data_IF_598097182548
#
_entry.id   IF_598097182548
#
_cell.length_a   1.000
_cell.length_b   1.000
_cell.length_c   1.000
_cell.angle_alpha   90.00
_cell.angle_beta   90.00
_cell.angle_gamma   90.00
#
_symmetry.space_group_name_H-M   'P 1'
#
loop_
_entity.id
_entity.type
_entity.pdbx_description
1 polymer ?
#
# COMPACT_ATOMS: atom_id res chain seq x y z
N UNK A 1 23.69 11.54 17.49
CA UNK A 1 23.43 12.99 16.70
C UNK A 1 23.34 12.20 15.51
N UNK A 2 22.81 11.58 14.09
CA UNK A 2 22.72 11.46 12.94
C UNK A 2 22.75 12.78 12.31
N UNK A 3 23.46 13.79 11.81
CA UNK A 3 23.39 14.87 10.96
C UNK A 3 22.43 14.87 9.89
N UNK A 4 21.36 16.04 9.54
CA UNK A 4 20.76 15.38 8.52
C UNK A 4 21.72 15.58 7.17
N UNK A 5 23.26 15.70 7.25
CA UNK A 5 23.89 15.13 5.89
C UNK A 5 24.09 13.79 5.76
N UNK A 6 23.69 13.21 7.30
CA UNK A 6 24.28 11.63 7.01
C UNK A 6 22.83 10.63 6.54
N UNK A 7 21.79 11.67 6.28
CA UNK A 7 20.60 11.40 5.47
C UNK A 7 20.25 11.31 4.49
N UNK A 8 20.44 12.41 3.84
CA UNK A 8 20.59 12.59 2.68
C UNK A 8 21.52 12.08 1.97
N UNK A 9 22.50 11.43 2.35
CA UNK A 9 23.66 10.72 2.12
C UNK A 9 23.27 9.12 2.12
N UNK A 10 22.16 8.77 2.87
CA UNK A 10 21.62 7.21 2.35
C UNK A 10 20.64 7.52 1.44
N UNK A 11 19.58 8.35 1.28
CA UNK A 11 19.22 8.35 0.12
C UNK A 11 19.57 8.31 -1.02
N UNK A 12 20.93 8.90 -1.12
CA UNK A 12 21.38 8.97 -2.23
C UNK A 12 22.46 7.54 -2.31
N UNK A 13 22.75 6.72 -1.38
CA UNK A 13 22.90 5.56 -1.66
C UNK A 13 22.10 4.29 -2.21
N UNK A 14 20.37 4.61 -1.77
CA UNK A 14 19.70 3.89 -2.43
C UNK A 14 19.25 4.53 -3.84
N UNK A 15 19.54 5.63 -3.72
CA UNK A 15 19.35 5.70 -5.67
C UNK A 15 20.57 5.28 -6.58
N UNK A 16 21.97 5.28 -5.70
CA UNK A 16 22.65 5.27 -6.44
C UNK A 16 22.95 3.63 -6.64
N UNK A 17 22.00 2.71 -5.83
CA UNK A 17 22.26 1.21 -6.08
C UNK A 17 21.13 1.21 -6.66
N UNK A 18 19.89 1.67 -7.14
CA UNK A 18 19.16 1.63 -8.09
C UNK A 18 19.14 1.63 -9.28
N UNK A 19 20.48 2.40 -9.48
CA UNK A 19 20.96 2.54 -10.93
C UNK A 19 22.17 1.30 -11.48
N UNK A 20 22.02 0.41 -10.34
CA UNK A 20 22.71 -0.61 -11.14
C UNK A 20 21.50 -2.08 -11.48
N UNK A 21 20.40 -1.14 -11.32
CA UNK A 21 19.61 -2.24 -12.01
C UNK A 21 19.72 -2.73 -13.58
N UNK A 22 19.79 -3.63 -14.10
CA UNK A 22 19.89 -3.64 -15.81
C UNK A 22 18.59 -3.08 -16.10
N UNK A 23 19.06 -2.39 -17.33
CA UNK A 23 17.78 -1.90 -18.26
C UNK A 23 17.31 -2.64 -18.82
N UNK A 24 15.85 -2.51 -18.59
CA UNK A 24 14.78 -2.97 -19.13
C UNK A 24 13.68 -2.54 -19.59
N UNK A 25 13.02 -2.70 -21.15
CA UNK A 25 12.31 -2.17 -21.37
C UNK A 25 10.49 -1.90 -20.78
N UNK A 26 10.17 -1.17 -21.02
CA UNK A 26 8.57 -1.02 -19.74
C UNK A 26 7.84 -2.17 -20.65
N UNK A 27 7.33 -3.02 -19.95
CA UNK A 27 6.27 -3.82 -19.96
C UNK A 27 4.93 -3.35 -20.76
N UNK A 28 4.20 -3.44 -21.59
CA UNK A 28 2.59 -3.13 -22.31
C UNK A 28 2.58 -1.57 -21.35
N UNK A 29 3.10 -0.43 -22.64
CA UNK A 29 3.09 0.99 -21.38
C UNK A 29 2.17 1.49 -21.44
N UNK A 30 0.59 1.25 -22.12
CA UNK A 30 0.00 1.36 -22.60
C UNK A 30 -1.37 1.18 -21.34
N UNK A 31 -0.95 -0.16 -20.48
CA UNK A 31 -1.87 -0.52 -19.78
C UNK A 31 -1.71 0.48 -18.22
N UNK A 32 -2.99 1.12 -18.37
CA UNK A 32 -3.46 2.28 -17.37
C UNK A 32 -3.02 1.66 -15.92
N UNK A 33 -2.20 1.90 -14.85
CA UNK A 33 -2.22 1.93 -13.39
C UNK A 33 -2.82 2.22 -12.64
N UNK A 34 -3.65 2.18 -11.52
CA UNK A 34 -3.92 3.08 -10.09
C UNK A 34 -3.50 2.24 -9.10
N UNK A 35 -2.13 2.88 -8.74
CA UNK A 35 -1.47 2.35 -7.41
C UNK A 35 -2.25 2.32 -6.16
N UNK A 36 -2.87 1.15 -5.52
CA UNK A 36 -3.56 1.30 -4.71
C UNK A 36 -2.87 1.41 -3.14
N UNK A 37 -1.44 1.65 -3.20
CA UNK A 37 -1.10 1.76 -2.26
C UNK A 37 0.63 2.41 -1.88
N UNK A 38 0.86 3.40 -1.22
CA UNK A 38 2.00 3.84 -1.23
C UNK A 38 2.18 5.03 0.00
N UNK A 39 3.26 5.55 0.79
CA UNK A 39 3.31 6.10 1.28
C UNK A 39 4.44 7.71 1.18
N UNK A 40 3.80 8.44 1.83
CA UNK A 40 4.98 9.55 2.03
C UNK A 40 5.37 9.79 3.28
N UNK A 41 6.75 10.33 3.44
CA UNK A 41 7.37 10.26 4.70
C UNK A 41 8.61 11.19 4.73
N UNK A 42 9.18 11.78 5.70
CA UNK A 42 10.50 12.48 6.29
C UNK A 42 10.90 11.95 7.30
N UNK A 43 11.66 11.11 7.79
CA UNK A 43 12.24 10.44 8.92
C UNK A 43 13.89 10.75 8.80
N UNK A 44 13.64 12.07 8.56
CA UNK A 44 15.00 13.03 8.83
C UNK A 44 15.19 13.29 10.12
N UNK A 45 13.88 13.56 11.02
CA UNK A 45 14.04 13.77 12.82
C UNK A 45 14.29 13.20 13.14
N UNK A 46 14.31 12.74 14.38
CA UNK A 46 14.44 12.22 15.93
C UNK A 46 13.52 10.67 16.11
N UNK A 47 12.20 10.93 15.37
CA UNK A 47 11.49 9.49 15.91
C UNK A 47 11.59 8.83 14.31
N UNK A 48 12.98 8.88 13.82
CA UNK A 48 13.68 8.17 12.33
C UNK A 48 14.46 7.15 12.56
N UNK A 49 14.55 6.74 13.69
CA UNK A 49 14.70 5.47 13.91
C UNK A 49 13.37 4.28 14.43
N UNK A 50 12.75 4.89 15.15
CA UNK A 50 11.36 4.34 15.24
C UNK A 50 10.68 3.66 14.22
N UNK A 51 10.83 4.26 13.85
CA UNK A 51 9.96 4.03 11.89
C UNK A 51 11.31 3.23 11.11
N UNK A 52 12.41 3.34 10.97
CA UNK A 52 13.63 2.53 10.54
C UNK A 52 13.18 1.06 11.41
N UNK A 53 12.94 0.63 12.48
CA UNK A 53 12.78 -0.79 13.68
C UNK A 53 11.76 -0.86 12.84
N UNK A 54 10.47 -0.05 12.88
CA UNK A 54 9.28 -0.70 12.40
C UNK A 54 9.41 -1.35 11.21
N UNK A 55 9.59 -0.38 9.75
CA UNK A 55 9.41 -0.89 8.32
C UNK A 55 10.10 -1.78 8.32
N UNK A 56 12.04 -1.85 8.65
CA UNK A 56 12.78 -2.39 8.15
C UNK A 56 13.35 -3.48 9.44
N UNK A 57 12.37 -3.64 10.47
CA UNK A 57 12.61 -4.99 11.56
C UNK A 57 14.50 -4.36 12.23
N UNK A 58 14.89 -3.74 11.63
CA UNK A 58 16.19 -2.63 12.15
C UNK A 58 16.75 -1.61 11.16
N UNK A 59 18.13 -1.84 11.44
CA UNK A 59 18.88 -0.50 10.68
C UNK A 59 19.12 -1.31 9.61
N UNK A 60 18.76 -0.80 8.26
CA UNK A 60 19.65 -1.34 6.75
C UNK A 60 20.11 -0.32 5.73
N UNK A 61 20.86 -0.44 5.31
CA UNK A 61 21.82 0.30 4.92
C UNK A 61 21.42 0.83 3.82
N UNK A 62 20.36 1.08 2.95
CA UNK A 62 19.89 1.90 2.23
C UNK A 62 17.99 1.98 2.44
N UNK A 63 18.02 3.34 3.26
CA UNK A 63 16.60 2.78 3.63
C UNK A 63 15.97 4.43 2.82
N UNK A 64 14.90 4.86 2.32
CA UNK A 64 14.36 5.89 1.86
C UNK A 64 13.94 6.59 3.02
N UNK A 65 14.95 7.52 3.60
CA UNK A 65 14.60 8.19 4.48
C UNK A 65 13.63 9.58 4.77
N UNK A 66 13.68 10.02 3.17
CA UNK A 66 12.95 11.33 2.70
C UNK A 66 12.32 10.81 1.71
N UNK A 67 11.35 10.43 1.58
CA UNK A 67 10.16 10.16 0.57
C UNK A 67 8.79 10.51 0.06
N UNK A 68 8.78 11.92 -0.73
CA UNK A 68 7.93 13.06 -0.66
C UNK A 68 7.17 12.61 -2.37
N UNK A 69 6.75 13.61 -2.61
CA UNK A 69 5.67 13.97 -3.63
C UNK A 69 6.82 13.58 -4.92
N UNK A 70 7.95 14.74 -4.83
CA UNK A 70 9.11 15.25 -5.95
C UNK A 70 9.49 13.33 -6.54
N UNK A 71 9.73 12.48 -5.38
CA UNK A 71 10.50 11.48 -5.22
C UNK A 71 9.12 10.14 -5.83
N UNK A 72 8.13 9.90 -5.69
CA UNK A 72 6.50 9.45 -5.94
C UNK A 72 6.63 10.01 -7.68
N UNK A 73 6.47 11.27 -7.76
CA UNK A 73 6.44 11.56 -9.48
C UNK A 73 7.69 11.21 -9.98
N UNK A 74 8.69 10.90 -9.50
CA UNK A 74 10.19 10.78 -10.73
C UNK A 74 9.54 9.30 -10.81
N UNK A 75 9.49 8.49 -10.00
CA UNK A 75 9.35 6.99 -9.37
C UNK A 75 7.82 6.29 -10.79
N UNK A 76 7.14 7.39 -10.31
CA UNK A 76 6.00 6.93 -11.32
C UNK A 76 6.17 7.50 -12.59
N UNK A 77 7.38 8.26 -13.07
CA UNK A 77 7.13 8.71 -14.27
C UNK A 77 8.18 7.98 -15.28
N UNK A 78 8.36 6.64 -14.47
CA UNK A 78 9.56 5.68 -15.23
C UNK A 78 8.75 4.80 -16.30
N UNK A 79 8.22 5.38 -17.29
CA UNK A 79 7.21 5.09 -18.23
C UNK A 79 5.95 3.67 -18.41
N UNK A 80 5.63 3.15 -17.07
CA UNK A 80 4.33 3.15 -16.84
C UNK A 80 3.45 4.04 -16.63
N UNK A 81 2.08 4.06 -17.67
CA UNK A 81 0.75 4.71 -17.38
C UNK A 81 0.24 4.75 -16.05
N UNK A 82 0.95 5.53 -14.71
CA UNK A 82 0.49 5.38 -13.57
C UNK A 82 -0.67 6.70 -13.85
N UNK A 83 -1.37 6.59 -13.88
CA UNK A 83 -2.57 7.73 -13.99
C UNK A 83 -3.44 8.02 -12.40
N UNK A 84 -3.26 7.10 -11.57
CA UNK A 84 -3.17 7.52 -9.87
C UNK A 84 -3.50 7.05 -9.15
N UNK A 85 -2.41 7.49 -7.53
CA UNK A 85 -2.11 6.76 -6.65
C UNK A 85 -3.44 6.75 -5.19
N UNK A 86 -3.49 6.13 -4.58
CA UNK A 86 -3.54 6.00 -2.94
C UNK A 86 -2.90 6.06 -2.25
N UNK A 87 -2.96 7.06 -1.65
CA UNK A 87 -2.08 7.28 0.09
C UNK A 87 -2.79 6.57 1.29
N UNK A 88 -1.89 5.99 1.83
CA UNK A 88 -2.12 4.67 2.49
C UNK A 88 -1.40 5.81 4.22
N UNK A 89 -2.10 5.38 5.43
CA UNK A 89 -1.52 6.01 6.66
C UNK A 89 0.38 5.39 6.66
N UNK A 90 1.12 6.40 7.22
CA UNK A 90 2.51 5.83 7.60
C UNK A 90 2.62 5.96 8.89
N UNK A 91 1.70 6.86 9.64
CA UNK A 91 1.65 7.40 11.10
C UNK A 91 3.03 8.27 10.98
N UNK A 92 3.27 9.46 9.83
CA UNK A 92 3.84 10.31 9.57
C UNK A 92 2.90 11.79 9.56
N UNK A 93 3.78 13.33 10.17
CA UNK A 93 2.80 13.92 10.22
C UNK A 93 1.70 14.19 10.91
N UNK A 94 1.60 13.73 11.93
CA UNK A 94 0.99 13.74 13.17
C UNK A 94 0.78 15.00 14.02
N UNK A 95 -0.38 15.57 13.74
CA UNK A 95 -0.16 16.89 15.06
C UNK A 95 0.47 17.03 16.15
N UNK A 96 1.61 17.37 16.34
CA UNK A 96 2.18 17.50 17.90
C UNK A 96 1.31 18.27 18.75
N UNK A 97 0.56 19.13 18.30
CA UNK A 97 -0.42 19.89 19.51
C UNK A 97 -2.08 19.83 19.38
N UNK A 98 -2.65 19.72 20.27
CA UNK A 98 -3.83 19.26 20.19
C UNK A 98 -4.38 18.30 21.25
N UNK A 99 -5.44 17.70 21.20
CA UNK A 99 -5.73 16.43 21.65
C UNK A 99 -5.52 14.99 20.97
N UNK A 100 -4.71 14.21 21.65
CA UNK A 100 -4.22 12.72 21.07
C UNK A 100 -4.61 12.26 20.46
N UNK A 101 -6.02 12.06 20.73
CA UNK A 101 -7.04 11.42 19.55
C UNK A 101 -7.26 11.91 18.50
N UNK A 102 -6.74 13.21 18.46
CA UNK A 102 -7.14 13.88 17.06
C UNK A 102 -5.82 13.99 16.21
N UNK A 103 -4.60 13.51 16.49
CA UNK A 103 -2.82 13.81 16.36
C UNK A 103 -2.90 12.98 14.83
N UNK A 104 -3.80 11.72 14.44
CA UNK A 104 -3.68 10.90 13.02
C UNK A 104 -4.54 12.30 11.78
N UNK A 105 -5.31 13.09 12.09
CA UNK A 105 -5.71 14.19 11.50
C UNK A 105 -4.96 14.79 10.41
N UNK A 106 -3.64 15.09 11.07
CA UNK A 106 -2.68 15.63 10.21
C UNK A 106 -2.11 15.20 8.88
N UNK A 107 -1.79 13.65 9.34
CA UNK A 107 -1.48 12.78 8.14
C UNK A 107 -2.18 12.99 6.77
N UNK A 108 -4.00 13.08 7.28
CA UNK A 108 -4.61 12.87 6.35
C UNK A 108 -4.23 14.64 5.30
N UNK A 109 -4.35 15.47 6.01
CA UNK A 109 -4.17 16.51 5.70
C UNK A 109 -3.09 17.48 4.77
N UNK A 110 -2.18 16.34 5.13
CA UNK A 110 -0.58 16.52 5.02
C UNK A 110 -1.09 15.98 3.14
N UNK A 111 -1.17 14.88 3.14
CA UNK A 111 -1.79 14.11 2.29
C UNK A 111 -2.58 14.67 1.03
N UNK A 112 -3.75 15.33 2.21
CA UNK A 112 -4.66 16.55 0.94
C UNK A 112 -4.17 17.18 0.45
N UNK A 113 -2.88 17.83 0.63
CA UNK A 113 -2.08 18.71 0.01
C UNK A 113 -1.30 18.39 -0.93
N UNK A 114 -0.37 17.37 -0.75
CA UNK A 114 0.21 16.43 -1.72
C UNK A 114 -1.00 16.34 -3.01
N UNK A 115 -2.13 15.71 -3.04
CA UNK A 115 -3.44 15.84 -3.70
C UNK A 115 -2.86 17.20 -4.49
N UNK A 116 -3.08 18.27 -3.81
CA UNK A 116 -3.86 19.51 -4.37
C UNK A 116 -2.63 20.16 -5.51
N UNK A 117 -1.12 19.56 -4.87
CA UNK A 117 -0.15 19.71 -5.78
C UNK A 117 0.29 19.20 -6.86
N UNK A 118 -0.15 17.79 -7.05
CA UNK A 118 -0.20 16.63 -7.92
C UNK A 118 -2.00 17.09 -9.06
N UNK A 119 -2.67 17.70 -8.52
CA UNK A 119 -3.58 17.85 -9.21
C UNK A 119 -3.52 18.98 -9.74
N UNK A 120 -2.50 20.07 -10.06
CA UNK A 120 -2.57 21.16 -10.37
C UNK A 120 -1.93 20.87 -11.56
N UNK A 121 -1.59 19.85 -12.02
CA UNK A 121 -0.88 19.51 -13.33
C UNK A 121 0.38 19.90 -13.75
N UNK A 122 1.11 20.72 -12.88
CA UNK A 122 2.18 21.39 -13.32
C UNK A 122 3.50 20.16 -12.88
N UNK A 123 3.27 19.44 -12.47
CA UNK A 123 3.90 17.95 -11.98
C UNK A 123 4.10 16.45 -13.12
N UNK A 124 3.28 16.64 -13.97
CA UNK A 124 2.69 15.83 -14.87
C UNK A 124 0.95 15.07 -14.72
N UNK A 125 0.86 13.81 -15.00
CA UNK A 125 -0.35 13.74 -15.60
C UNK A 125 -0.88 12.67 -14.60
N UNK A 126 0.00 12.19 -13.64
CA UNK A 126 -0.56 11.26 -12.68
C UNK A 126 -1.17 12.30 -11.54
N UNK A 127 -2.44 11.88 -10.90
CA UNK A 127 -3.25 11.98 -10.13
C UNK A 127 -2.58 11.38 -8.58
N UNK A 128 -1.43 12.29 -7.98
CA UNK A 128 -1.17 10.80 -6.66
C UNK A 128 -1.93 11.61 -5.58
N UNK A 129 -2.41 10.23 -4.46
CA UNK A 129 -3.38 10.72 -3.82
C UNK A 129 -4.78 10.93 -3.92
N UNK A 130 -4.79 10.44 -5.28
CA UNK A 130 -6.21 10.62 -5.46
C UNK A 130 -7.34 9.65 -4.38
N UNK A 131 -6.92 9.22 -3.64
CA UNK A 131 -7.89 8.65 -2.61
C UNK A 131 -6.63 8.59 -1.76
N UNK A 132 -7.26 8.64 0.53
CA UNK A 132 -6.43 8.85 1.12
C UNK A 132 -6.61 7.93 2.26
N UNK A 133 -5.97 6.89 2.68
CA UNK A 133 -6.53 6.31 4.29
C UNK A 133 -5.79 6.35 5.41
N UNK A 134 -6.35 6.92 5.98
CA UNK A 134 -5.96 7.52 7.17
C UNK A 134 -5.81 6.36 8.30
N UNK A 135 -5.62 6.88 9.62
CA UNK A 135 -5.73 5.57 10.82
C UNK A 135 -6.54 6.48 12.02
N UNK A 136 -7.49 5.67 12.55
CA UNK A 136 -8.40 6.63 13.47
C UNK A 136 -8.12 5.20 14.57
N UNK A 137 -8.28 5.36 16.21
CA UNK A 137 -8.52 4.53 16.67
C UNK A 137 -9.76 4.46 16.95
N UNK A 138 -10.32 3.06 16.18
CA UNK A 138 -12.03 2.57 16.08
C UNK A 138 -12.70 2.78 17.54
N UNK A 139 -12.00 2.14 18.59
CA UNK A 139 -13.02 1.64 19.69
C UNK A 139 -12.86 2.78 20.30
N UNK A 140 -12.20 4.26 20.20
CA UNK A 140 -12.24 5.31 21.22
C UNK A 140 -13.38 6.20 20.84
N UNK A 141 -13.78 6.84 21.95
CA UNK A 141 -15.30 7.46 22.18
C UNK A 141 -15.17 8.72 21.48
N UNK A 142 -14.14 9.39 20.39
CA UNK A 142 -13.73 10.51 19.68
C UNK A 142 -13.83 9.80 18.21
N UNK A 143 -13.53 8.35 18.17
CA UNK A 143 -13.85 8.10 16.61
C UNK A 143 -14.69 8.57 15.29
N UNK A 144 -15.76 9.08 15.64
CA UNK A 144 -16.72 9.81 14.94
C UNK A 144 -16.29 11.43 14.88
N UNK A 145 -16.19 11.93 15.65
CA UNK A 145 -15.85 13.44 15.54
C UNK A 145 -14.53 12.93 14.99
N UNK A 146 -13.29 12.45 14.76
CA UNK A 146 -11.84 12.21 14.28
C UNK A 146 -12.21 12.13 12.79
N UNK A 147 -13.24 10.85 12.06
CA UNK A 147 -13.58 10.48 11.42
C UNK A 147 -14.70 11.78 10.25
N UNK A 148 -15.36 12.02 11.17
CA UNK A 148 -15.60 13.35 10.40
C UNK A 148 -15.02 14.42 10.14
N UNK A 149 -14.32 14.63 11.02
CA UNK A 149 -12.99 15.71 10.63
C UNK A 149 -12.28 15.24 9.12
N UNK A 150 -11.89 14.11 9.18
CA UNK A 150 -10.68 13.38 8.15
C UNK A 150 -11.97 13.47 6.68
N UNK A 151 -13.27 13.16 6.66
CA UNK A 151 -13.91 13.12 5.78
C UNK A 151 -14.43 14.75 5.53
N UNK A 152 -13.63 15.72 5.76
CA UNK A 152 -13.89 16.81 5.29
C UNK A 152 -12.60 17.19 4.42
N UNK A 153 -11.36 16.17 4.15
CA UNK A 153 -10.69 16.37 3.12
C UNK A 153 -11.35 15.03 1.60
N UNK A 154 -11.51 16.12 0.58
CA UNK A 154 -11.99 15.40 -0.40
C UNK A 154 -11.84 14.08 -0.82
N UNK A 155 -10.40 13.84 -0.32
CA UNK A 155 -9.43 12.19 -0.98
C UNK A 155 -9.82 11.58 -0.17
N UNK A 156 -10.48 11.73 1.22
CA UNK A 156 -10.54 10.80 2.31
C UNK A 156 -11.64 9.78 2.21
N UNK A 157 -10.79 8.55 1.71
CA UNK A 157 -11.61 7.49 1.33
C UNK A 157 -11.90 5.91 2.72
N UNK A 158 -11.00 5.88 3.64
CA UNK A 158 -10.78 4.87 4.66
C UNK A 158 -10.23 5.10 5.62
N UNK A 159 -9.60 4.49 6.16
CA UNK A 159 -8.94 3.78 7.32
C UNK A 159 -8.14 2.49 7.48
N UNK A 160 -6.76 2.47 7.62
CA UNK A 160 -6.42 1.26 7.78
C UNK A 160 -5.78 1.06 9.54
N UNK A 161 -6.04 0.10 9.90
CA UNK A 161 -6.32 -0.36 11.64
C UNK A 161 -5.86 -1.57 11.26
N UNK A 162 -4.74 -2.08 12.02
CA UNK A 162 -3.96 -3.21 12.53
C UNK A 162 -5.27 -4.16 13.15
N UNK A 163 -5.03 -5.43 13.55
CA UNK A 163 -5.88 -6.87 13.54
C UNK A 163 -6.48 -6.21 15.43
N UNK A 164 -7.79 -5.85 15.58
CA UNK A 164 -7.70 -5.90 16.91
C UNK A 164 -8.60 -6.82 17.31
N UNK A 165 -8.68 -6.21 18.73
CA UNK A 165 -9.26 -7.13 19.56
C UNK A 165 -11.13 -6.58 18.86
N UNK A 166 -11.90 -7.53 19.14
CA UNK A 166 -13.45 -7.49 18.31
C UNK A 166 -14.01 -7.22 19.66
N UNK A 167 -14.08 -6.31 20.74
CA UNK A 167 -14.36 -5.18 21.71
C UNK A 167 -16.05 -4.71 20.91
N UNK A 168 -17.01 -4.75 22.21
CA UNK A 168 -18.09 -4.25 21.55
C UNK A 168 -17.99 -2.26 21.02
N UNK A 169 -16.96 -1.66 22.31
CA UNK A 169 -16.44 -0.37 21.55
C UNK A 169 -15.67 -0.18 20.02
N UNK A 170 -15.06 -1.12 19.63
CA UNK A 170 -14.47 -1.19 18.25
C UNK A 170 -15.32 -1.74 17.06
N UNK A 171 -16.18 -2.44 17.14
CA UNK A 171 -16.95 -2.69 16.82
C UNK A 171 -18.23 -1.97 16.01
N UNK A 172 -18.62 -1.14 17.53
CA UNK A 172 -19.24 0.24 17.14
C UNK A 172 -18.73 1.25 15.98
N UNK A 173 -17.12 1.43 16.53
CA UNK A 173 -16.51 1.87 15.36
C UNK A 173 -16.32 1.76 14.16
N UNK A 174 -16.70 0.16 13.85
CA UNK A 174 -16.73 -0.33 12.43
C UNK A 174 -17.95 0.11 12.30
N UNK A 175 -19.25 -0.10 12.73
CA UNK A 175 -20.33 0.61 12.07
C UNK A 175 -20.18 1.91 11.78
N UNK A 176 -19.34 2.75 12.27
CA UNK A 176 -19.21 4.02 11.70
C UNK A 176 -18.63 4.24 10.39
N UNK A 177 -17.88 3.36 9.96
CA UNK A 177 -17.27 2.97 8.52
C UNK A 177 -18.64 2.47 7.37
N UNK A 178 -19.64 1.84 8.21
CA UNK A 178 -20.72 1.82 7.25
C UNK A 178 -21.18 3.22 7.19
N UNK A 179 -21.73 3.15 7.87
CA UNK A 179 -22.76 4.40 8.10
C UNK A 179 -22.00 6.17 7.23
N UNK A 180 -20.78 5.95 7.34
CA UNK A 180 -20.12 6.98 6.14
C UNK A 180 -19.88 6.84 5.23
N UNK A 181 -20.05 5.32 4.49
CA UNK A 181 -19.82 4.71 3.01
C UNK A 181 -18.03 4.26 3.36
N UNK A 182 -17.09 4.47 4.30
CA UNK A 182 -15.61 4.35 4.17
C UNK A 182 -15.37 3.10 4.41
N UNK A 183 -13.88 3.00 3.63
CA UNK A 183 -13.05 1.57 3.18
C UNK A 183 -12.63 1.21 4.69
N UNK A 184 -12.52 0.48 4.82
CA UNK A 184 -11.56 -0.57 5.84
C UNK A 184 -10.25 -1.46 5.52
N UNK A 185 -9.04 -0.94 5.60
CA UNK A 185 -7.61 -1.58 5.44
C UNK A 185 -7.32 -2.53 6.38
N UNK A 186 -7.53 -3.44 6.46
CA UNK A 186 -7.41 -5.04 7.05
C UNK A 186 -5.73 -5.45 6.74
N UNK A 187 -4.75 -5.17 8.08
CA UNK A 187 -3.61 -5.38 7.53
C UNK A 187 -2.88 -6.43 9.10
N UNK A 188 -2.20 -7.23 9.25
CA UNK A 188 -1.22 -7.69 10.27
C UNK A 188 -0.04 -8.28 9.94
N UNK A 189 1.38 -8.33 9.96
CA UNK A 189 2.00 -9.13 9.82
C UNK A 189 1.84 -10.57 10.16
N UNK A 190 0.82 -11.01 10.79
CA UNK A 190 0.70 -12.46 10.94
C UNK A 190 -0.90 -13.13 9.92
N UNK A 191 -0.30 -13.75 9.12
CA UNK A 191 -1.50 -14.47 8.52
C UNK A 191 -2.62 -15.33 9.20
N UNK A 192 -2.06 -15.88 10.38
CA UNK A 192 -2.66 -16.43 11.25
C UNK A 192 -4.45 -15.67 11.65
N UNK A 193 -4.23 -14.21 11.81
CA UNK A 193 -5.82 -13.54 11.89
C UNK A 193 -6.51 -13.51 10.89
N UNK A 194 -6.24 -13.67 10.13
CA UNK A 194 -7.21 -13.52 8.71
C UNK A 194 -8.65 -13.89 9.06
N UNK A 195 -8.99 -15.07 9.92
CA UNK A 195 -10.05 -15.65 10.75
C UNK A 195 -10.78 -14.22 11.33
N UNK A 196 -10.37 -13.03 11.99
CA UNK A 196 -10.98 -11.70 12.57
C UNK A 196 -11.49 -11.59 11.27
N UNK A 197 -10.77 -11.54 10.46
CA UNK A 197 -11.12 -10.46 9.02
C UNK A 197 -12.64 -11.41 8.42
N UNK A 198 -12.78 -12.53 8.51
CA UNK A 198 -14.07 -13.17 8.47
C UNK A 198 -15.20 -12.63 8.72
N UNK A 199 -14.52 -12.99 10.31
CA UNK A 199 -15.62 -12.41 11.31
C UNK A 199 -16.23 -11.13 11.01
N UNK A 200 -15.20 -9.92 10.94
CA UNK A 200 -15.65 -8.42 10.81
C UNK A 200 -16.40 -8.55 9.24
N UNK A 201 -15.77 -8.70 8.22
CA UNK A 201 -16.79 -9.31 7.09
C UNK A 201 -18.23 -9.28 7.15
N UNK A 202 -18.07 -10.50 7.78
CA UNK A 202 -19.46 -11.44 8.00
C UNK A 202 -20.15 -10.05 8.78
N UNK A 203 -20.01 -9.65 9.92
CA UNK A 203 -20.74 -8.86 10.57
C UNK A 203 -21.06 -7.46 9.70
N UNK A 204 -20.50 -6.85 9.01
CA UNK A 204 -20.75 -5.44 8.27
C UNK A 204 -20.25 -5.83 6.64
N UNK A 205 -21.14 -6.47 6.24
CA UNK A 205 -21.36 -6.56 4.81
C UNK A 205 -21.47 -5.31 3.71
N UNK A 206 -21.60 -4.80 4.47
CA UNK A 206 -21.70 -3.99 3.24
C UNK A 206 -20.54 -2.38 3.34
N UNK A 207 -19.71 -3.00 4.21
CA UNK A 207 -18.71 -2.32 4.75
C UNK A 207 -17.14 -3.12 3.28
N UNK A 208 -16.68 -2.22 2.74
CA UNK A 208 -15.77 -2.62 1.92
C UNK A 208 -14.56 -2.99 2.74
N UNK A 209 -13.64 -4.31 3.16
CA UNK A 209 -12.92 -4.98 3.57
C UNK A 209 -11.69 -4.86 2.61
N UNK A 210 -10.66 -3.93 2.51
CA UNK A 210 -9.35 -4.49 1.76
C UNK A 210 -8.16 -4.99 2.82
N UNK A 211 -7.97 -6.15 2.12
CA UNK A 211 -6.35 -6.99 2.63
C UNK A 211 -5.14 -6.68 1.57
N UNK A 212 -4.33 -5.81 2.90
CA UNK A 212 -3.19 -5.29 2.42
C UNK A 212 -2.34 -6.63 2.26
N UNK A 213 -1.26 -6.39 1.30
CA UNK A 213 -0.40 -7.31 1.00
C UNK A 213 -0.60 -8.97 0.96
N UNK A 214 -1.23 -9.78 0.85
CA UNK A 214 -1.60 -10.60 0.31
C UNK A 214 -2.23 -11.44 1.99
N UNK A 215 -2.33 -10.54 2.84
CA UNK A 215 -3.16 -10.59 3.97
C UNK A 215 -2.11 -11.30 5.24
N UNK A 216 -1.11 -10.78 4.82
CA UNK A 216 0.75 -11.25 5.92
C UNK A 216 1.54 -10.23 5.77
N UNK A 217 2.85 -11.03 6.23
CA UNK A 217 4.10 -10.90 6.29
C UNK A 217 4.84 -11.98 5.81
N UNK A 218 4.21 -12.04 4.20
CA UNK A 218 5.45 -13.62 3.44
C UNK A 218 5.89 -13.68 2.50
N UNK A 219 7.00 -14.22 3.17
CA UNK A 219 8.21 -14.76 2.79
C UNK A 219 8.75 -16.08 2.57
N UNK A 220 9.83 -16.33 2.41
CA UNK A 220 10.26 -17.81 1.70
C UNK A 220 10.11 -18.61 3.04
N UNK A 221 10.39 -18.78 4.59
CA UNK A 221 9.91 -19.22 5.63
C UNK A 221 8.40 -19.47 5.60
N UNK A 222 7.33 -18.92 4.62
CA UNK A 222 5.80 -18.82 4.70
C UNK A 222 5.80 -20.42 4.59
N UNK A 223 4.52 -20.83 5.55
CA UNK A 223 4.07 -22.31 4.84
C UNK A 223 2.72 -21.67 3.58
N UNK A 224 2.94 -21.89 2.60
CA UNK A 224 2.04 -21.74 1.60
C UNK A 224 0.87 -21.84 1.63
N UNK A 225 0.72 -23.64 2.02
CA UNK A 225 -0.23 -24.26 2.42
C UNK A 225 -1.13 -23.42 3.43
N UNK A 226 -0.53 -23.57 4.50
CA UNK A 226 -1.96 -22.91 6.07
C UNK A 226 -2.04 -21.40 5.70
N UNK A 227 -1.32 -20.84 5.08
CA UNK A 227 -1.59 -19.80 4.43
C UNK A 227 -2.31 -19.65 3.00
N UNK A 228 -2.57 -20.26 2.23
CA UNK A 228 -3.25 -20.60 1.01
C UNK A 228 -4.35 -21.14 1.46
N UNK A 229 -4.61 -21.65 2.75
CA UNK A 229 -6.26 -22.28 3.20
C UNK A 229 -6.89 -21.37 3.75
N UNK A 230 -5.88 -20.59 4.72
CA UNK A 230 -7.01 -19.35 5.44
C UNK A 230 -7.13 -18.19 4.62
N UNK A 231 -6.22 -18.04 3.16
CA UNK A 231 -6.76 -16.56 2.42
C UNK A 231 -7.98 -16.85 1.64
N UNK A 232 -7.90 -18.62 1.06
CA UNK A 232 -9.13 -19.29 0.82
C UNK A 232 -10.42 -18.94 1.33
N UNK A 233 -10.51 -19.45 2.40
CA UNK A 233 -11.56 -19.01 3.40
C UNK A 233 -12.03 -17.52 3.26
N UNK A 234 -11.07 -16.45 3.35
CA UNK A 234 -11.56 -15.16 3.17
C UNK A 234 -12.37 -14.88 1.65
N UNK A 235 -11.45 -15.50 0.58
CA UNK A 235 -12.04 -14.85 -0.66
C UNK A 235 -13.28 -15.77 -0.72
N UNK A 236 -13.60 -16.80 -0.31
CA UNK A 236 -14.95 -17.66 -0.44
C UNK A 236 -16.09 -17.27 0.08
N UNK A 237 -16.02 -16.98 1.78
CA UNK A 237 -16.86 -16.33 2.33
C UNK A 237 -17.15 -15.45 2.74
N UNK A 238 -16.16 -14.05 2.49
CA UNK A 238 -16.62 -12.55 2.29
C UNK A 238 -15.95 -12.09 0.85
N UNK A 239 -17.52 -11.73 0.07
CA UNK A 239 -17.49 -11.11 -0.96
C UNK A 239 -17.50 -9.56 -1.01
N UNK A 240 -17.62 -8.88 0.10
CA UNK A 240 -17.04 -7.48 0.15
C UNK A 240 -15.70 -7.09 0.62
N UNK A 241 -14.59 -8.56 0.37
CA UNK A 241 -12.95 -8.29 0.44
C UNK A 241 -12.56 -8.17 -0.52
N UNK A 242 -11.75 -7.44 -1.01
CA UNK A 242 -10.58 -7.19 -1.72
C UNK A 242 -9.45 -7.16 -1.40
N UNK A 243 -8.61 -7.99 -2.49
CA UNK A 243 -6.69 -8.32 -1.63
C UNK A 243 -5.92 -7.10 -3.16
N UNK A 244 -5.05 -6.50 -2.12
CA UNK A 244 -4.00 -5.89 -2.19
C UNK A 244 -2.95 -6.99 -2.65
N UNK A 245 -2.23 -7.07 -3.80
CA UNK A 245 -1.38 -7.86 -4.19
C UNK A 245 0.10 -7.58 -4.13
N UNK A 246 0.79 -7.60 -3.50
CA UNK A 246 2.10 -6.26 -3.14
C UNK A 246 2.44 -6.37 -1.79
N UNK A 247 3.82 -5.93 -1.97
CA UNK A 247 4.02 -5.31 -0.02
C UNK A 247 5.02 -6.17 0.88
N UNK A 248 5.38 -7.35 -0.73
CA UNK A 248 6.25 -8.71 0.14
C UNK A 248 7.67 -8.42 0.18
N UNK A 249 8.27 -7.05 -0.13
CA UNK A 249 9.48 -6.68 -0.74
C UNK A 249 10.33 -6.20 0.61
N UNK A 250 9.39 -6.00 1.52
CA UNK A 250 10.06 -5.19 2.80
C UNK A 250 11.57 -5.77 2.99
N UNK A 251 12.40 -5.62 3.75
CA UNK A 251 13.44 -6.01 4.43
C UNK A 251 13.13 -7.51 5.43
N UNK A 252 11.65 -6.89 6.25
CA UNK A 252 11.12 -8.01 6.90
C UNK A 252 10.62 -9.42 6.64
N UNK A 253 10.37 -9.44 5.12
CA UNK A 253 9.69 -10.09 4.59
C UNK A 253 11.19 -11.60 4.56
N UNK A 254 12.43 -11.26 4.67
CA UNK A 254 13.51 -12.46 4.06
C UNK A 254 13.66 -12.24 3.37
N UNK A 255 13.08 -11.86 2.16
CA UNK A 255 14.04 -12.33 0.32
C UNK A 255 15.46 -11.29 0.07
N UNK A 256 15.69 -10.69 1.82
CA UNK A 256 16.86 -10.34 1.56
C UNK A 256 17.56 -9.68 0.26
N UNK A 257 16.56 -8.99 -0.72
CA UNK A 257 16.70 -7.98 -1.69
C UNK A 257 17.68 -6.69 -1.22
N UNK A 258 17.35 -6.37 -0.53
CA UNK A 258 17.59 -4.81 -0.18
C UNK A 258 19.21 -5.04 0.21
N UNK A 259 19.92 -6.28 0.68
CA UNK A 259 21.38 -6.27 1.45
C UNK A 259 22.17 -6.61 -0.40
N UNK A 260 21.65 -7.08 -1.64
CA UNK A 260 22.28 -7.69 -2.50
C UNK A 260 23.31 -6.15 -3.02
N UNK A 261 24.09 -6.73 -3.81
CA UNK A 261 25.08 -5.75 -4.38
C UNK A 261 24.37 -4.63 -5.41
N UNK A 262 22.93 -5.86 -6.65
CA UNK A 262 22.23 -4.73 -7.41
C UNK A 262 21.28 -5.45 -6.99
N UNK A 263 19.81 -4.50 -7.52
CA UNK A 263 18.96 -4.68 -7.26
C UNK A 263 18.68 -6.09 -8.27
N UNK A 264 17.63 -6.59 -8.63
CA UNK A 264 16.94 -7.79 -9.19
C UNK A 264 16.35 -7.42 -10.64
N UNK A 265 16.38 -7.99 -11.46
CA UNK A 265 15.24 -7.39 -12.76
C UNK A 265 14.11 -8.32 -12.69
N UNK A 266 13.06 -7.81 -13.40
CA UNK A 266 11.60 -8.20 -13.63
C UNK A 266 11.27 -9.35 -13.42
N UNK A 267 12.28 -10.45 -14.01
CA UNK A 267 11.95 -11.58 -14.34
C UNK A 267 12.03 -12.59 -12.98
N UNK A 268 13.61 -12.52 -12.80
CA UNK A 268 13.83 -12.85 -11.43
C UNK A 268 12.89 -12.36 -10.27
N UNK A 269 12.08 -11.19 -10.00
CA UNK A 269 11.38 -10.07 -8.98
C UNK A 269 10.00 -11.50 -9.33
N UNK A 270 9.67 -11.25 -10.64
CA UNK A 270 8.55 -12.42 -10.75
C UNK A 270 8.53 -14.00 -10.61
N UNK A 271 9.57 -14.61 -10.58
CA UNK A 271 10.10 -15.87 -10.04
C UNK A 271 9.68 -16.06 -8.27
N UNK A 272 10.78 -14.95 -7.61
CA UNK A 272 9.98 -14.64 -6.30
C UNK A 272 8.61 -14.76 -5.96
N UNK A 273 8.22 -13.63 -6.83
CA UNK A 273 6.84 -13.19 -5.93
C UNK A 273 5.61 -14.28 -6.44
N UNK A 274 5.88 -14.98 -7.72
CA UNK A 274 4.57 -16.29 -8.13
C UNK A 274 4.08 -16.96 -7.36
N UNK A 275 4.89 -17.55 -6.48
CA UNK A 275 4.20 -18.59 -5.58
C UNK A 275 3.29 -17.62 -4.47
N UNK A 276 3.36 -16.52 -4.68
CA UNK A 276 2.93 -15.88 -3.24
C UNK A 276 1.56 -15.02 -4.59
N UNK A 277 1.75 -14.56 -5.25
CA UNK A 277 0.46 -13.83 -6.40
C UNK A 277 -0.26 -14.74 -6.96
N UNK A 278 0.06 -16.01 -7.37
CA UNK A 278 -0.64 -16.91 -7.90
C UNK A 278 -1.53 -17.49 -7.24
N UNK A 279 -1.49 -17.56 -5.61
CA UNK A 279 -2.80 -18.16 -4.94
C UNK A 279 -3.39 -16.79 -4.45
N UNK A 280 -2.93 -15.66 -4.44
CA UNK A 280 -3.80 -14.38 -3.99
C UNK A 280 -4.82 -14.75 -5.37
N UNK A 281 -4.32 -14.38 -6.45
CA UNK A 281 -5.13 -13.97 -7.60
C UNK A 281 -6.03 -15.11 -8.04
N UNK A 282 -5.97 -16.39 -7.76
CA UNK A 282 -6.15 -17.42 -7.99
C UNK A 282 -7.26 -17.90 -6.86
N UNK A 283 -7.94 -17.27 -5.67
CA UNK A 283 -8.65 -17.11 -4.24
C UNK A 283 -9.55 -16.51 -4.97
N UNK A 284 -9.19 -14.80 -4.95
CA UNK A 284 -10.02 -13.51 -5.04
C UNK A 284 -10.52 -13.56 -6.76
N UNK A 285 -10.18 -13.72 -7.47
CA UNK A 285 -10.17 -13.54 -9.09
C UNK A 285 -9.36 -12.23 -9.30
N UNK A 286 -8.84 -12.10 -10.47
CA UNK A 286 -8.79 -10.96 -10.60
C UNK A 286 -9.61 -9.32 -10.53
N UNK A 287 -11.16 -10.01 -10.54
CA UNK A 287 -12.16 -8.61 -10.47
C UNK A 287 -11.97 -8.05 -8.84
N UNK A 288 -11.19 -8.88 -7.96
CA UNK A 288 -11.21 -8.47 -6.87
C UNK A 288 -9.91 -8.39 -6.10
N UNK A 289 -8.75 -8.22 -6.90
CA UNK A 289 -7.42 -8.11 -6.80
C UNK A 289 -6.78 -6.76 -7.36
N UNK A 290 -6.11 -6.21 -6.58
CA UNK A 290 -5.37 -4.83 -7.20
C UNK A 290 -3.46 -4.91 -6.96
N UNK A 291 -3.35 -5.08 -8.10
CA UNK A 291 -1.85 -4.78 -7.53
C UNK A 291 -1.12 -3.14 -6.93
N UNK A 292 -0.07 -3.44 -6.18
CA UNK A 292 0.28 -2.44 -5.42
C UNK A 292 1.74 -2.13 -5.28
N UNK A 293 2.51 -0.79 -5.33
CA UNK A 293 3.90 -0.83 -5.46
C UNK A 293 3.72 -1.21 -3.90
N UNK A 294 3.67 -0.28 -2.93
CA UNK A 294 4.21 -0.06 -1.20
C UNK A 294 5.06 0.38 -1.47
N UNK A 295 5.23 1.66 -2.42
CA UNK A 295 6.42 2.18 -2.13
C UNK A 295 6.56 3.46 -1.21
N UNK A 296 7.29 3.98 -0.52
CA UNK A 296 9.13 3.52 -0.62
C UNK A 296 9.36 2.04 0.21
N UNK A 297 8.63 1.36 1.22
CA UNK A 297 8.88 0.18 1.53
C UNK A 297 9.55 -0.94 0.67
N UNK A 298 9.18 -1.08 -0.62
CA UNK A 298 9.22 -2.00 -1.27
C UNK A 298 10.72 -1.45 -2.43
N UNK A 299 10.36 0.16 -2.64
CA UNK A 299 11.69 0.90 -3.07
C UNK A 299 13.30 -0.04 -2.53
N UNK A 300 13.36 -0.22 -1.82
CA UNK A 300 14.43 -0.79 -0.82
C UNK A 300 14.89 -2.19 -2.02
N UNK A 301 13.74 -2.79 -2.56
CA UNK A 301 14.31 -4.16 -3.54
C UNK A 301 14.26 -3.95 -4.80
N UNK A 302 13.75 -2.80 -5.24
CA UNK A 302 13.21 -3.10 -6.91
C UNK A 302 12.90 -1.40 -7.52
N UNK A 303 13.66 -1.04 -8.20
CA UNK A 303 12.94 -0.14 -8.70
C UNK A 303 11.06 0.31 -8.95
N UNK A 304 10.44 1.09 -9.45
CA UNK A 304 8.90 0.88 -9.97
C UNK A 304 8.86 0.58 -11.10
N UNK A 305 10.03 0.68 -12.36
CA UNK A 305 9.81 0.20 -13.19
C UNK A 305 9.74 -1.30 -13.36
N UNK A 306 10.96 -1.96 -12.58
CA UNK A 306 10.95 -3.27 -12.26
C UNK A 306 9.70 -3.69 -11.58
N UNK A 307 9.05 -3.50 -10.78
CA UNK A 307 8.10 -4.16 -9.67
C UNK A 307 7.29 -3.94 -10.72
N UNK A 308 6.62 -2.96 -11.56
CA UNK A 308 5.37 -2.95 -12.37
C UNK A 308 5.33 -4.22 -13.59
N UNK A 309 6.91 -4.33 -13.97
CA UNK A 309 7.27 -5.41 -15.29
C UNK A 309 6.89 -6.70 -14.19
N UNK A 310 7.11 -6.86 -13.38
CA UNK A 310 7.41 -8.25 -12.67
C UNK A 310 5.50 -8.58 -12.18
N UNK A 311 4.91 -7.36 -12.06
CA UNK A 311 3.43 -7.69 -12.14
C UNK A 311 2.61 -8.14 -13.57
N UNK A 312 3.59 -7.62 -14.58
CA UNK A 312 3.02 -7.73 -15.64
C UNK A 312 3.30 -9.07 -16.25
N UNK A 313 4.61 -9.44 -16.14
CA UNK A 313 5.39 -10.89 -16.10
C UNK A 313 4.22 -12.08 -15.33
N UNK A 314 3.40 -11.86 -13.75
CA UNK A 314 2.93 -12.23 -13.30
C UNK A 314 1.69 -12.86 -14.07
N UNK A 315 0.99 -11.74 -14.77
CA UNK A 315 0.00 -11.70 -15.34
C UNK A 315 0.05 -12.73 -16.52
N UNK A 316 1.17 -12.99 -17.17
CA UNK A 316 1.61 -13.47 -18.57
C UNK A 316 1.41 -15.00 -18.21
N UNK A 317 2.21 -15.23 -16.98
CA UNK A 317 2.31 -16.65 -16.49
C UNK A 317 0.98 -17.15 -15.91
N UNK A 318 0.24 -16.36 -15.60
CA UNK A 318 -1.52 -17.10 -15.15
C UNK A 318 -1.77 -16.75 -16.22
N UNK A 319 -1.44 -16.67 -17.11
CA UNK A 319 -2.28 -16.42 -18.80
C UNK A 319 -3.93 -15.45 -18.65
N UNK A 320 -3.59 -14.19 -17.70
CA UNK A 320 -4.42 -13.53 -17.33
C UNK A 320 -5.22 -12.27 -19.25
N UNK A 321 -6.31 -12.58 -19.37
CA UNK A 321 -6.61 -12.00 -20.47
C UNK A 321 -6.68 -10.18 -20.09
N UNK A 322 -7.08 -9.35 -21.40
CA UNK A 322 -6.77 -7.79 -21.61
C UNK A 322 -7.75 -7.35 -20.52
N UNK A 323 -8.86 -7.55 -20.71
CA UNK A 323 -10.28 -7.36 -19.51
C UNK A 323 -9.60 -7.24 -17.65
N UNK A 324 -8.95 -8.71 -17.48
CA UNK A 324 -8.43 -8.94 -16.30
C UNK A 324 -7.42 -8.49 -15.99
N UNK A 325 -6.54 -7.88 -16.62
CA UNK A 325 -5.31 -6.97 -16.68
C UNK A 325 -5.77 -5.85 -16.14
N UNK A 326 -6.75 -4.96 -17.16
CA UNK A 326 -7.32 -3.57 -16.73
C UNK A 326 -8.21 -4.00 -15.45
N UNK A 327 -8.79 -4.81 -14.81
CA UNK A 327 -9.60 -5.08 -13.36
C UNK A 327 -8.14 -4.91 -12.74
N UNK A 328 -7.10 -5.73 -12.42
CA UNK A 328 -6.18 -5.74 -11.45
C UNK A 328 -5.06 -4.98 -11.48
N UNK A 329 -5.10 -4.19 -12.38
CA UNK A 329 -4.18 -2.70 -12.69
C UNK A 329 -4.96 -1.58 -12.39
N UNK A 330 -5.97 -1.35 -12.51
CA UNK A 330 -6.69 -0.05 -12.16
C UNK A 330 -8.21 -0.24 -11.80
N UNK A 331 -9.35 -0.97 -12.25
CA UNK A 331 -10.33 -0.54 -12.15
C UNK A 331 -10.74 -1.19 -10.74
N UNK A 332 -10.48 -2.18 -10.18
CA UNK A 332 -10.47 -3.03 -8.79
C UNK A 332 -10.05 -1.92 -8.04
N UNK A 333 -8.98 -0.70 -7.91
CA UNK A 333 -8.58 0.08 -7.22
C UNK A 333 -9.15 1.43 -7.30
N UNK A 334 -9.98 1.82 -8.38
CA UNK A 334 -10.55 2.73 -8.97
C UNK A 334 -12.01 2.56 -8.15
N UNK A 335 -12.78 1.74 -8.52
CA UNK A 335 -13.99 1.48 -7.91
C UNK A 335 -14.06 1.34 -6.44
N UNK A 336 -13.25 0.68 -5.69
CA UNK A 336 -12.99 0.30 -4.15
C UNK A 336 -12.52 1.88 -3.89
N UNK A 337 -11.81 2.73 -4.20
CA UNK A 337 -11.57 3.94 -3.67
C UNK A 337 -12.89 5.23 -3.97
N UNK A 338 -13.67 4.71 -4.83
CA UNK A 338 -14.02 5.48 -5.46
C UNK A 338 -13.83 7.18 -6.18
N UNK A 339 -12.79 6.81 -7.27
CA UNK A 339 -11.89 7.58 -8.06
C UNK A 339 -12.81 8.40 -8.44
N UNK A 340 -12.85 9.38 -8.91
CA UNK A 340 -13.50 10.28 -9.88
C UNK A 340 -13.47 9.78 -11.66
N UNK A 341 -14.76 9.76 -12.32
CA UNK A 341 -14.49 8.81 -13.48
C UNK A 341 -13.39 9.67 -14.28
N UNK A 342 -13.46 10.92 -13.99
CA UNK A 342 -11.77 11.63 -15.20
C UNK A 342 -10.56 10.83 -14.90
N UNK A 343 -10.82 10.00 -13.33
CA UNK A 343 -9.45 9.29 -13.22
C UNK A 343 -9.39 7.64 -13.81
N UNK A 344 -11.11 7.75 -14.67
CA UNK A 344 -11.09 6.42 -15.17
C UNK A 344 -11.03 6.45 -16.93
N UNK A 345 -11.12 7.78 -17.46
CA UNK A 345 -11.08 7.89 -18.84
C UNK A 345 -10.08 8.32 -19.66
#
# INVERSE_FOLDING_TARGET
MGSAASMAARNEALDAWLKLEAEEDVLEPELRICDPHHHLWDHSGDKSQFIVTFVAGGEVARYPYAYLLPELLRDVGGGHKVVSTVYVQAGSYYRAFGPREEASIGEVEFAQGMAAVADSGCYGPTRACAAIVGSVNLADRSAEAVLRTMMKQRNFRGVRVATPELSEDFLAGVALLEKYDLVYEFWDEDFATLPTLVELAGRFPTVVFVLDHCGGKLGPSTDLRDWGALLGVVAAKCPNVVCKVGGLLGPKNGFELHAREAPVGSEELCDLLFPYYAVAIRAFGPSRCMFESNFPVDRMAASYRVLWNAHKRVCSRLELGPEEKREIFHDVAARTYRLAKDDVS
#
